data_IF_953257720253
#
_entry.id   IF_953257720253
#
_cell.length_a   1.000
_cell.length_b   1.000
_cell.length_c   1.000
_cell.angle_alpha   90.00
_cell.angle_beta   90.00
_cell.angle_gamma   90.00
#
_symmetry.space_group_name_H-M   'P 1'
#
loop_
_entity.id
_entity.type
_entity.pdbx_description
1 polymer ?
#
# COMPACT_ATOMS: atom_id res chain seq x y z
N UNK A 1 -16.79 -51.08 16.08
CA UNK A 1 -15.61 -50.43 16.88
C UNK A 1 -15.34 -49.28 16.68
N UNK A 2 -16.39 -48.74 17.66
CA UNK A 2 -16.10 -46.99 17.98
C UNK A 2 -13.87 -46.66 18.01
N UNK A 3 -13.72 -46.04 16.99
CA UNK A 3 -11.96 -45.58 17.83
C UNK A 3 -12.08 -44.82 18.64
N UNK A 4 -11.30 -45.49 19.69
CA UNK A 4 -10.61 -44.46 20.97
C UNK A 4 -9.56 -43.85 21.09
N UNK A 5 -8.92 -43.49 19.86
CA UNK A 5 -8.32 -42.32 19.75
C UNK A 5 -8.64 -41.19 18.94
N UNK A 6 -8.42 -40.15 19.84
CA UNK A 6 -9.09 -39.08 18.89
C UNK A 6 -8.13 -38.80 17.96
N UNK A 7 -8.19 -39.32 16.48
CA UNK A 7 -7.88 -39.08 15.10
C UNK A 7 -8.17 -37.02 15.38
N UNK A 8 -7.01 -36.31 15.40
CA UNK A 8 -7.48 -34.65 15.40
C UNK A 8 -8.69 -34.72 14.16
N UNK A 9 -10.11 -34.26 15.04
CA UNK A 9 -11.09 -34.22 13.42
C UNK A 9 -10.35 -33.55 12.04
N UNK A 10 -10.46 -34.14 11.67
CA UNK A 10 -10.03 -33.75 10.20
C UNK A 10 -11.43 -32.98 9.15
N UNK A 11 -12.51 -33.28 9.75
CA UNK A 11 -13.83 -32.69 9.30
C UNK A 11 -14.95 -32.36 10.56
N UNK A 12 -15.87 -31.30 9.99
CA UNK A 12 -16.43 -30.53 10.79
C UNK A 12 -16.70 -29.25 11.29
N UNK A 13 -17.11 -28.74 10.27
CA UNK A 13 -17.49 -26.93 10.33
C UNK A 13 -16.56 -25.95 11.33
N UNK A 14 -15.10 -26.14 11.19
CA UNK A 14 -14.60 -25.07 11.84
C UNK A 14 -14.79 -23.99 10.33
N UNK A 15 -15.04 -22.72 10.46
CA UNK A 15 -15.09 -22.06 9.93
C UNK A 15 -14.20 -20.92 9.65
N UNK A 16 -12.86 -21.65 10.68
CA UNK A 16 -11.50 -20.80 10.39
C UNK A 16 -10.36 -21.73 10.01
N UNK A 17 -10.77 -23.40 9.32
CA UNK A 17 -10.32 -24.12 8.45
C UNK A 17 -10.89 -24.42 7.58
N UNK A 18 -12.25 -24.00 7.18
CA UNK A 18 -12.88 -24.14 5.89
C UNK A 18 -12.17 -23.15 5.13
N UNK A 19 -11.06 -23.77 3.80
CA UNK A 19 -10.62 -23.93 2.88
C UNK A 19 -12.11 -23.16 2.45
N UNK A 20 -12.29 -21.63 2.30
CA UNK A 20 -13.70 -21.07 1.41
C UNK A 20 -13.10 -22.19 0.25
N UNK A 21 -13.88 -22.82 -0.42
CA UNK A 21 -13.88 -23.05 -1.59
C UNK A 21 -13.54 -22.80 -2.70
N UNK A 22 -13.41 -22.80 -3.78
CA UNK A 22 -13.29 -21.88 -5.14
C UNK A 22 -14.36 -21.21 -4.90
N UNK A 23 -14.42 -20.22 -4.69
CA UNK A 23 -15.17 -18.97 -4.46
C UNK A 23 -15.06 -18.22 -5.84
N UNK A 24 -16.12 -18.27 -6.71
CA UNK A 24 -16.92 -18.29 -8.02
C UNK A 24 -15.64 -17.53 -8.98
N UNK A 25 -15.80 -18.25 -10.05
CA UNK A 25 -14.88 -17.97 -11.02
C UNK A 25 -13.70 -17.77 -10.83
N UNK A 26 -12.26 -18.70 -11.38
CA UNK A 26 -10.98 -18.80 -11.24
C UNK A 26 -10.88 -17.48 -12.38
N UNK A 27 -11.60 -17.03 -12.97
CA UNK A 27 -11.29 -15.84 -13.83
C UNK A 27 -11.42 -14.09 -13.10
N UNK A 28 -12.50 -14.26 -12.14
CA UNK A 28 -12.84 -13.28 -11.68
C UNK A 28 -11.60 -12.09 -10.42
N UNK A 29 -11.41 -11.34 -10.94
CA UNK A 29 -10.47 -10.33 -9.96
C UNK A 29 -11.67 -10.15 -8.56
N UNK A 30 -11.02 -10.24 -7.49
CA UNK A 30 -11.45 -10.09 -6.18
C UNK A 30 -12.19 -8.89 -6.31
N UNK A 31 -13.09 -8.55 -5.49
CA UNK A 31 -13.79 -7.37 -5.20
C UNK A 31 -12.95 -6.44 -4.18
N UNK A 32 -12.01 -7.28 -3.38
CA UNK A 32 -11.26 -6.35 -2.77
C UNK A 32 -9.76 -5.84 -3.40
N UNK A 33 -9.27 -6.59 -4.49
CA UNK A 33 -8.05 -6.39 -4.52
C UNK A 33 -8.79 -5.16 -6.04
N UNK A 34 -10.26 -4.73 -6.68
CA UNK A 34 -10.82 -3.86 -7.48
C UNK A 34 -10.73 -2.59 -6.34
N UNK A 35 -10.92 -2.39 -5.42
CA UNK A 35 -11.06 -1.41 -4.14
C UNK A 35 -9.65 -1.34 -3.73
N UNK A 36 -8.77 -1.79 -3.20
CA UNK A 36 -7.88 -1.37 -2.68
C UNK A 36 -6.87 -0.86 -4.09
N UNK A 37 -6.97 -1.35 -5.17
CA UNK A 37 -6.24 -0.63 -6.17
C UNK A 37 -6.61 0.87 -6.42
N UNK A 38 -7.77 1.10 -6.99
CA UNK A 38 -8.48 2.07 -7.22
C UNK A 38 -7.96 3.33 -5.62
N UNK A 39 -8.24 2.77 -4.30
CA UNK A 39 -7.63 3.21 -3.42
C UNK A 39 -6.18 3.48 -3.25
N UNK A 40 -5.19 2.70 -4.00
CA UNK A 40 -3.62 2.88 -4.22
C UNK A 40 -3.94 4.27 -5.43
N UNK A 41 -4.87 4.17 -6.46
CA UNK A 41 -4.57 5.13 -7.68
C UNK A 41 -4.51 6.74 -6.91
N UNK A 42 -5.80 6.56 -6.41
CA UNK A 42 -6.48 7.69 -5.48
C UNK A 42 -5.75 8.55 -4.71
N UNK A 43 -5.13 7.74 -3.96
CA UNK A 43 -4.08 7.86 -2.78
C UNK A 43 -2.60 8.16 -3.70
N UNK A 44 -2.12 7.88 -4.27
CA UNK A 44 -0.91 7.88 -5.22
C UNK A 44 -1.44 9.03 -6.01
N UNK A 45 -2.11 9.80 -6.59
CA UNK A 45 -2.55 11.30 -6.97
C UNK A 45 -3.22 12.06 -6.12
N UNK A 46 -3.71 12.00 -5.04
CA UNK A 46 -3.29 12.71 -3.96
C UNK A 46 -2.17 12.88 -2.90
N UNK A 47 -1.35 11.93 -3.00
CA UNK A 47 0.39 12.38 -2.75
C UNK A 47 0.94 12.94 -3.87
N UNK A 48 0.99 12.69 -5.44
CA UNK A 48 1.41 13.71 -6.08
C UNK A 48 0.97 15.29 -5.90
N UNK A 49 -0.36 15.46 -5.84
CA UNK A 49 -0.96 16.88 -5.62
C UNK A 49 -0.17 17.47 -3.78
N UNK A 50 -0.18 16.88 -3.22
CA UNK A 50 0.22 17.46 -1.82
C UNK A 50 2.13 17.66 -1.69
N UNK A 51 2.65 16.55 -2.71
CA UNK A 51 3.50 16.92 -2.79
C UNK A 51 4.16 18.25 -3.32
N UNK A 52 3.06 18.18 -4.97
CA UNK A 52 3.60 19.09 -5.39
C UNK A 52 3.37 20.59 -4.53
N UNK A 53 2.08 20.66 -4.05
CA UNK A 53 2.19 21.38 -3.07
C UNK A 53 2.95 22.50 -1.76
N UNK A 54 3.18 21.39 -1.26
CA UNK A 54 4.46 21.19 -0.57
C UNK A 54 5.84 22.40 -1.03
N UNK A 55 6.02 21.48 -2.29
CA UNK A 55 7.22 21.97 -3.02
C UNK A 55 6.95 23.55 -3.61
N UNK A 56 5.81 23.89 -3.73
CA UNK A 56 5.82 25.30 -4.33
C UNK A 56 4.97 26.07 -3.24
N UNK A 57 4.68 25.59 -1.70
CA UNK A 57 4.16 26.85 -0.95
C UNK A 57 4.90 27.97 -0.73
N UNK A 58 6.12 27.42 -0.20
CA UNK A 58 7.01 28.79 0.43
C UNK A 58 6.81 28.21 1.83
N UNK A 59 7.83 29.72 2.82
CA UNK A 59 7.61 30.01 4.14
C UNK A 59 6.17 29.82 4.19
N UNK A 60 5.41 29.56 5.25
CA UNK A 60 4.29 30.43 5.85
C UNK A 60 3.89 30.61 7.37
N UNK A 61 5.24 30.39 8.07
CA UNK A 61 5.38 31.03 9.32
C UNK A 61 5.34 32.27 9.76
N UNK A 62 5.67 32.69 11.07
CA UNK A 62 5.83 34.05 11.31
C UNK A 62 7.08 34.72 10.79
N UNK A 63 6.72 36.16 10.33
CA UNK A 63 7.68 36.58 9.54
C UNK A 63 8.90 37.18 10.38
N UNK A 64 8.94 36.91 11.51
CA UNK A 64 9.96 37.64 12.48
C UNK A 64 11.35 36.41 12.65
N UNK A 65 11.28 35.43 12.13
CA UNK A 65 12.27 34.48 12.22
C UNK A 65 13.59 35.06 11.17
N UNK A 66 14.63 34.38 11.51
CA UNK A 66 15.57 34.67 10.95
C UNK A 66 15.58 34.06 9.35
N UNK A 67 16.16 34.53 8.29
CA UNK A 67 16.05 33.89 6.99
C UNK A 67 16.62 32.78 6.68
N UNK A 68 17.69 32.46 7.17
CA UNK A 68 18.84 31.42 7.27
C UNK A 68 17.36 29.74 7.62
N UNK A 69 16.79 29.96 8.96
CA UNK A 69 15.93 29.44 9.30
C UNK A 69 14.75 29.13 8.44
N UNK A 70 13.99 30.61 7.43
CA UNK A 70 12.83 30.26 6.76
C UNK A 70 13.38 29.60 5.41
N UNK A 71 14.87 29.72 5.00
CA UNK A 71 15.55 28.99 3.58
C UNK A 71 15.32 27.43 3.99
N UNK A 72 16.13 26.93 4.94
CA UNK A 72 16.08 25.37 5.92
C UNK A 72 14.81 24.71 5.64
N UNK A 73 13.37 25.79 6.21
CA UNK A 73 11.96 24.74 6.57
C UNK A 73 11.74 24.61 4.87
N UNK A 74 11.89 25.57 4.21
CA UNK A 74 11.60 25.27 2.74
C UNK A 74 11.90 24.66 1.97
N UNK A 75 13.17 24.33 2.33
CA UNK A 75 14.32 23.39 1.36
C UNK A 75 13.62 21.42 1.82
N UNK A 76 13.42 21.97 3.61
CA UNK A 76 13.14 20.32 4.13
C UNK A 76 11.03 19.89 3.56
N UNK A 77 10.80 21.03 3.32
CA UNK A 77 9.61 20.78 2.95
C UNK A 77 9.13 20.74 1.08
N UNK A 78 10.30 21.01 0.43
CA UNK A 78 10.16 21.08 -0.63
C UNK A 78 11.04 19.55 -1.14
N UNK A 79 12.21 19.05 -0.22
CA UNK A 79 12.94 17.81 -0.16
C UNK A 79 11.21 16.75 -0.06
N UNK A 80 11.04 16.62 1.15
CA UNK A 80 9.60 15.96 1.54
C UNK A 80 8.64 15.74 0.31
N UNK A 81 8.15 17.40 -0.18
CA UNK A 81 7.30 16.93 -0.75
C UNK A 81 7.61 16.37 -2.37
N UNK A 82 9.04 16.53 -2.49
CA UNK A 82 9.69 15.48 -3.77
C UNK A 82 9.43 14.32 -3.70
N UNK A 83 9.99 13.86 -2.94
CA UNK A 83 10.07 12.34 -1.91
C UNK A 83 8.53 12.03 -2.32
N UNK A 84 7.68 12.54 -1.89
CA UNK A 84 5.89 12.39 -1.45
C UNK A 84 5.42 11.98 -2.90
N UNK A 85 5.83 13.21 -4.06
CA UNK A 85 4.99 12.76 -5.32
C UNK A 85 5.92 11.64 -6.05
N UNK A 86 7.29 11.62 -6.01
CA UNK A 86 7.99 10.42 -6.59
C UNK A 86 7.41 9.40 -6.27
N UNK A 87 7.10 9.20 -4.69
CA UNK A 87 6.57 7.54 -4.37
C UNK A 87 5.28 7.48 -4.43
N UNK A 88 4.56 8.43 -4.75
CA UNK A 88 2.89 8.56 -5.52
C UNK A 88 2.94 7.88 -6.94
N UNK A 89 3.99 8.46 -8.15
CA UNK A 89 4.15 8.10 -9.13
C UNK A 89 4.57 6.46 -9.15
N UNK A 90 5.74 6.04 -8.04
CA UNK A 90 6.35 4.71 -7.89
C UNK A 90 5.04 4.17 -7.51
N UNK A 91 4.25 4.05 -6.60
CA UNK A 91 3.16 3.29 -6.44
C UNK A 91 2.24 3.30 -7.05
N UNK A 92 1.37 4.27 -8.27
CA UNK A 92 0.37 3.84 -9.25
C UNK A 92 1.65 3.11 -10.50
N UNK A 93 2.53 3.35 -11.04
CA UNK A 93 3.07 1.91 -11.74
C UNK A 93 3.27 1.21 -11.34
N UNK A 94 3.50 0.83 -9.82
CA UNK A 94 3.24 -0.87 -9.17
C UNK A 94 1.79 -1.41 -9.13
N UNK A 95 1.24 -0.48 -9.04
CA UNK A 95 -0.17 -0.60 -8.91
C UNK A 95 -0.93 -0.98 -10.11
N UNK A 96 -0.79 -0.66 -11.21
CA UNK A 96 -0.97 -1.20 -12.56
C UNK A 96 -0.60 -2.63 -12.78
N UNK A 97 0.36 -3.07 -12.01
CA UNK A 97 0.73 -4.34 -12.30
C UNK A 97 0.44 -5.32 -11.45
N UNK A 98 -0.57 -5.06 -10.37
CA UNK A 98 -1.35 -5.62 -9.40
C UNK A 98 -2.14 -6.74 -9.68
N UNK A 99 -3.00 -6.47 -10.98
CA UNK A 99 -3.80 -7.40 -11.35
C UNK A 99 -3.32 -8.28 -12.21
N UNK A 100 -1.86 -8.13 -12.98
CA UNK A 100 -1.42 -10.02 -13.77
C UNK A 100 -0.22 -9.97 -13.15
N UNK A 101 0.64 -9.28 -11.75
CA UNK A 101 1.53 -9.78 -11.34
C UNK A 101 1.44 -10.89 -10.40
N UNK A 102 2.99 -11.62 -10.14
CA UNK A 102 2.99 -12.46 -8.76
C UNK A 102 3.32 -11.69 -7.88
N UNK A 103 4.07 -12.41 -6.80
CA UNK A 103 4.47 -12.59 -5.81
C UNK A 103 5.45 -10.96 -5.15
N UNK A 104 6.02 -11.08 -6.12
CA UNK A 104 7.47 -9.79 -6.19
C UNK A 104 7.00 -8.68 -6.49
N UNK A 105 6.56 -8.18 -7.51
CA UNK A 105 5.45 -6.26 -7.74
C UNK A 105 4.91 -6.07 -6.53
N UNK A 106 3.98 -7.12 -5.63
CA UNK A 106 3.56 -6.84 -4.31
C UNK A 106 4.55 -6.44 -3.15
N UNK A 107 5.45 -7.40 -3.11
CA UNK A 107 6.23 -7.33 -1.86
C UNK A 107 7.26 -5.96 -2.01
N UNK A 108 7.60 -6.17 -3.36
CA UNK A 108 8.28 -4.22 -3.70
C UNK A 108 7.13 -3.61 -3.56
N UNK A 109 5.79 -3.62 -3.61
CA UNK A 109 4.88 -2.30 -3.17
C UNK A 109 4.97 -2.14 -1.81
N UNK A 110 4.88 -3.42 -1.28
CA UNK A 110 4.79 -3.34 -0.01
C UNK A 110 5.64 -2.88 0.97
N UNK A 111 7.33 -2.33 0.60
CA UNK A 111 8.31 -2.16 0.93
C UNK A 111 7.82 -0.61 0.66
N UNK A 112 7.78 -0.28 -0.79
CA UNK A 112 7.66 1.23 -0.61
C UNK A 112 6.45 1.95 0.01
N UNK A 113 5.24 1.32 0.14
CA UNK A 113 3.97 1.99 1.17
C UNK A 113 4.46 1.86 2.97
N UNK A 114 5.50 0.88 2.98
CA UNK A 114 6.06 1.03 4.64
C UNK A 114 6.99 2.26 4.55
N UNK A 115 7.88 2.54 3.69
CA UNK A 115 8.93 3.37 3.59
C UNK A 115 7.84 4.46 3.64
N UNK A 116 6.87 4.78 2.91
CA UNK A 116 6.06 5.92 2.74
C UNK A 116 5.41 6.31 3.75
N UNK A 117 4.59 5.47 4.91
CA UNK A 117 4.37 5.59 6.19
C UNK A 117 5.46 6.28 7.07
N UNK A 118 6.81 5.74 7.27
CA UNK A 118 7.67 5.88 8.12
C UNK A 118 8.35 7.48 7.49
N UNK A 119 7.96 7.57 6.53
CA UNK A 119 8.62 9.05 5.97
C UNK A 119 7.21 10.32 6.38
N UNK A 120 6.10 10.06 6.02
CA UNK A 120 4.76 10.64 6.22
C UNK A 120 4.78 10.79 7.78
N UNK A 121 5.25 9.93 8.91
CA UNK A 121 5.00 10.31 10.08
C UNK A 121 6.36 10.78 10.58
N UNK A 122 7.50 10.39 10.10
CA UNK A 122 8.53 11.79 10.90
C UNK A 122 8.42 12.60 9.97
N UNK A 123 7.88 12.87 8.88
CA UNK A 123 7.62 14.71 8.47
C UNK A 123 6.78 15.26 9.19
N UNK A 124 5.35 14.49 9.72
CA UNK A 124 4.30 15.07 10.41
C UNK A 124 4.93 15.58 12.11
N UNK A 125 5.42 14.42 12.80
CA UNK A 125 6.17 14.23 13.61
C UNK A 125 7.53 15.43 14.00
N UNK A 126 8.21 15.86 12.82
CA UNK A 126 9.14 16.98 12.88
C UNK A 126 8.83 18.15 12.29
N UNK A 127 6.98 18.02 12.03
CA UNK A 127 6.73 19.66 11.75
C UNK A 127 7.49 19.91 10.73
N UNK A 128 7.94 19.03 9.30
CA UNK A 128 8.55 19.52 8.52
C UNK A 128 7.34 19.44 7.24
N UNK A 129 6.19 18.71 7.26
CA UNK A 129 4.77 18.44 6.69
C UNK A 129 3.71 18.73 7.47
N UNK A 130 2.87 18.98 6.12
CA UNK A 130 1.08 19.21 6.88
C UNK A 130 0.56 18.21 7.75
N UNK A 131 -0.41 18.35 7.77
CA UNK A 131 -1.56 17.15 8.32
C UNK A 131 -2.12 15.99 7.57
N UNK A 132 -1.59 16.83 6.01
CA UNK A 132 -1.63 15.85 4.82
C UNK A 132 -1.42 14.44 5.05
N UNK A 133 0.30 14.84 5.58
CA UNK A 133 0.84 13.39 5.35
C UNK A 133 0.27 12.69 6.57
N UNK A 134 0.15 13.40 7.48
CA UNK A 134 -0.73 11.88 8.83
C UNK A 134 -1.47 11.61 8.18
N UNK A 135 -2.60 11.94 7.22
CA UNK A 135 -3.50 11.41 6.39
C UNK A 135 -3.21 10.23 5.58
N UNK A 136 -2.26 10.68 4.87
CA UNK A 136 -1.81 9.74 3.75
C UNK A 136 -1.21 8.77 4.33
N UNK A 137 -0.10 8.77 5.34
CA UNK A 137 0.04 7.70 6.46
C UNK A 137 -0.84 6.93 7.04
N UNK A 138 -1.75 6.86 7.57
CA UNK A 138 -3.04 6.35 7.66
C UNK A 138 -3.34 5.53 6.54
N UNK A 139 -3.98 5.96 5.21
CA UNK A 139 -3.91 5.53 4.10
C UNK A 139 -2.98 4.63 3.40
N UNK A 140 -2.33 4.73 3.19
CA UNK A 140 -1.43 3.87 2.78
C UNK A 140 -1.15 2.60 3.95
N UNK A 141 -1.17 2.80 4.86
CA UNK A 141 -1.41 1.43 5.95
C UNK A 141 -2.49 0.74 6.17
N UNK A 142 -3.46 1.50 6.01
CA UNK A 142 -4.88 0.67 5.64
C UNK A 142 -4.84 -0.15 4.22
N UNK A 143 -4.09 0.40 3.16
CA UNK A 143 -3.97 -0.04 1.79
C UNK A 143 -3.42 -1.33 2.01
N UNK A 144 -2.41 -1.38 2.78
CA UNK A 144 -1.71 -2.39 3.35
C UNK A 144 -2.54 -3.54 3.32
N UNK A 145 -3.32 -3.34 4.61
CA UNK A 145 -3.49 -4.31 5.16
C UNK A 145 -4.16 -5.07 4.31
N UNK A 146 -5.09 -3.72 3.48
CA UNK A 146 -6.19 -4.54 2.53
C UNK A 146 -6.01 -5.92 1.33
N UNK A 147 -4.36 -5.03 1.17
CA UNK A 147 -3.67 -5.97 0.08
C UNK A 147 -2.97 -7.28 0.27
N UNK A 148 -2.74 -7.02 1.76
CA UNK A 148 -2.90 -8.43 2.35
C UNK A 148 -3.87 -9.49 2.83
N UNK A 149 -5.42 -9.27 2.47
CA UNK A 149 -6.21 -9.64 2.60
C UNK A 149 -6.60 -11.14 2.24
N UNK A 150 -6.82 -12.38 2.48
CA UNK A 150 -6.81 -14.35 2.14
C UNK A 150 -7.20 -13.81 0.50
N UNK A 151 -8.28 -12.92 0.38
CA UNK A 151 -9.07 -13.11 -0.49
C UNK A 151 -8.26 -12.35 -2.26
N UNK A 152 -7.32 -11.80 -1.39
CA UNK A 152 -5.91 -11.06 -2.86
C UNK A 152 -5.08 -12.36 -2.83
N UNK A 153 -4.27 -12.84 -1.68
CA UNK A 153 -3.78 -13.84 -1.48
C UNK A 153 -4.05 -15.29 -2.00
N UNK A 154 -4.71 -15.59 -2.23
CA UNK A 154 -5.51 -16.65 -3.12
C UNK A 154 -5.37 -16.13 -4.53
N UNK A 155 -5.94 -14.90 -5.02
CA UNK A 155 -5.51 -14.86 -6.16
C UNK A 155 -4.12 -14.64 -6.75
N UNK A 156 -3.26 -13.91 -6.12
CA UNK A 156 -1.90 -13.68 -6.64
C UNK A 156 -0.73 -15.09 -6.41
N UNK A 157 -1.43 -15.88 -5.92
CA UNK A 157 -0.70 -17.55 -5.58
C UNK A 157 -1.24 -18.09 -7.03
N UNK A 158 -2.59 -18.02 -7.31
CA UNK A 158 -3.07 -18.67 -8.79
C UNK A 158 -2.11 -18.11 -10.16
N UNK A 159 -2.12 -16.70 -9.74
CA UNK A 159 -1.80 -16.30 -11.07
C UNK A 159 0.38 -16.48 -10.60
N UNK A 160 0.72 -16.99 -10.18
CA UNK A 160 1.85 -16.97 -9.63
C UNK A 160 2.22 -18.41 -10.11
N UNK A 161 1.53 -19.26 -9.90
CA UNK A 161 1.38 -20.67 -9.98
C UNK A 161 1.29 -21.02 -11.70
N UNK A 162 0.47 -20.31 -12.37
CA UNK A 162 0.21 -19.95 -13.58
C UNK A 162 1.38 -19.40 -14.67
N UNK A 163 1.92 -18.65 -14.04
CA UNK A 163 3.39 -18.32 -14.78
C UNK A 163 4.23 -19.22 -14.59
N UNK A 164 4.25 -20.16 -13.34
CA UNK A 164 5.58 -20.92 -13.41
C UNK A 164 5.29 -22.08 -13.76
N UNK A 165 4.07 -22.56 -13.91
CA UNK A 165 3.71 -23.70 -14.51
C UNK A 165 3.59 -23.58 -16.48
N UNK A 166 3.30 -22.54 -16.43
CA UNK A 166 3.85 -22.25 -18.40
C UNK A 166 4.93 -20.86 -18.58
N UNK A 167 5.97 -21.10 -18.87
CA UNK A 167 7.52 -19.91 -18.50
C UNK A 167 7.04 -19.79 -20.48
N UNK A 168 6.74 -20.23 -21.25
CA UNK A 168 6.57 -19.68 -22.61
C UNK A 168 5.39 -18.83 -23.15
N UNK A 169 4.19 -18.36 -22.16
CA UNK A 169 3.92 -17.58 -22.59
C UNK A 169 3.87 -16.32 -21.47
#
# INVERSE_FOLDING_TARGET
>A
MPSMFPSPASGGDDLNRRRLGPSADENIIPTALRVVFWMLFVTAAFMIFTGMVMYTAGYTGPDDVDQAFKDTVVNNQKFIGGINAFAGIVIAALTSQLPRGGKTPRRVLLAILLLVVLVDLLSFATQAGGFALALIAVVVALEALILFRPSINSHIERNHMARVMNPDK
#
